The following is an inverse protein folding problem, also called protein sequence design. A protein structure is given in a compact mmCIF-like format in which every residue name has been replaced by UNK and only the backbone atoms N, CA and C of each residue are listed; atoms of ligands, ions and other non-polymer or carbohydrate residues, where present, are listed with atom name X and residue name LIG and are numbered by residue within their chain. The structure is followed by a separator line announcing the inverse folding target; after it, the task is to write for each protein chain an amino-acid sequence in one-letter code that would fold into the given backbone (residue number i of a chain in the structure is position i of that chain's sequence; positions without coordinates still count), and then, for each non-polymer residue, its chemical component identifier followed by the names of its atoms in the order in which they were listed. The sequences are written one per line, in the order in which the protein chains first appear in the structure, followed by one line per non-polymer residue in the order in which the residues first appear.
data_IF_691466153317
#
_entry.id   IF_691466153317
#
_cell.length_a   1.000
_cell.length_b   1.000
_cell.length_c   1.000
_cell.angle_alpha   90.00
_cell.angle_beta   90.00
_cell.angle_gamma   90.00
#
_symmetry.space_group_name_H-M   'P 1'
#
loop_
_entity.id
_entity.type
_entity.pdbx_description
1 polymer ?
#
# COMPACT_ATOMS: atom_id res chain seq x y z
N UNK A 1 -7.84 -17.37 2.70
CA UNK A 1 -7.69 -15.73 3.37
C UNK A 1 -8.25 -14.78 2.57
N UNK A 2 -8.52 -14.08 3.41
CA UNK A 2 -9.16 -12.60 2.66
C UNK A 2 -8.33 -11.22 2.87
N UNK A 3 -8.55 -10.37 1.52
CA UNK A 3 -7.44 -9.27 1.78
C UNK A 3 -8.13 -7.95 0.86
N UNK A 4 -8.12 -6.81 2.06
CA UNK A 4 -8.48 -5.35 1.17
C UNK A 4 -7.53 -4.95 1.02
N UNK A 5 -7.47 -3.86 0.01
CA UNK A 5 -6.64 -2.99 -0.72
C UNK A 5 -7.10 -2.08 -0.87
N UNK A 6 -6.92 -0.69 0.01
CA UNK A 6 -7.25 0.60 -0.33
C UNK A 6 -6.10 1.44 -1.01
N UNK A 7 -6.74 1.80 -2.15
CA UNK A 7 -6.38 2.37 -3.32
C UNK A 7 -5.49 1.48 -4.78
N UNK A 8 -6.57 1.72 -5.70
CA UNK A 8 -6.54 1.03 -6.78
C UNK A 8 -5.61 1.80 -7.75
N UNK A 9 -4.02 2.19 -7.42
CA UNK A 9 -3.42 2.94 -7.88
C UNK A 9 -2.43 2.50 -8.17
N UNK A 10 -0.98 2.22 -8.98
CA UNK A 10 0.24 1.66 -9.47
C UNK A 10 1.00 0.43 -8.58
N UNK A 11 0.61 0.54 -7.44
CA UNK A 11 0.94 -0.10 -6.31
C UNK A 11 0.30 -1.30 -5.97
N UNK A 12 -1.28 -0.42 -5.35
CA UNK A 12 -2.03 -1.43 -4.82
C UNK A 12 -2.61 -2.42 -6.10
N UNK A 13 -3.15 -2.12 -7.26
CA UNK A 13 -3.23 -2.66 -7.92
C UNK A 13 -2.78 -4.15 -8.85
N UNK A 14 -1.67 -3.79 -8.41
CA UNK A 14 -0.14 -4.82 -8.21
C UNK A 14 -0.43 -5.90 -7.27
N UNK A 15 -0.32 -5.38 -5.78
CA UNK A 15 -0.46 -5.97 -4.71
C UNK A 15 -1.90 -6.54 -4.92
N UNK A 16 -2.65 -6.54 -5.03
CA UNK A 16 -4.00 -7.20 -5.32
C UNK A 16 -3.57 -8.33 -6.00
N UNK A 17 -3.44 -8.24 -7.29
CA UNK A 17 -3.22 -9.19 -8.42
C UNK A 17 -2.34 -9.82 -8.16
N UNK A 18 -1.16 -10.08 -7.30
CA UNK A 18 -0.30 -11.14 -6.97
C UNK A 18 -0.73 -11.57 -5.50
N UNK A 19 -1.67 -10.72 -5.03
CA UNK A 19 -2.70 -11.43 -3.71
C UNK A 19 -3.30 -12.91 -3.99
N UNK A 20 -3.89 -12.17 -4.97
CA UNK A 20 -5.70 -13.09 -5.62
C UNK A 20 -4.40 -14.00 -6.47
N UNK A 21 -3.07 -13.52 -7.27
CA UNK A 21 -2.87 -14.91 -8.00
C UNK A 21 -2.01 -15.97 -6.98
N UNK A 22 -1.77 -15.71 -5.61
CA UNK A 22 -1.41 -16.29 -4.55
C UNK A 22 -2.85 -17.10 -4.07
N UNK A 23 -3.88 -16.96 -4.30
CA UNK A 23 -5.02 -17.74 -3.83
C UNK A 23 -5.79 -17.13 -2.97
N UNK A 24 -5.39 -15.73 -2.82
CA UNK A 24 -6.26 -14.63 -1.69
C UNK A 24 -7.98 -14.69 -2.31
N UNK A 25 -8.90 -14.24 -1.46
CA UNK A 25 -10.05 -13.37 -1.88
C UNK A 25 -9.72 -12.01 -1.68
N UNK A 26 -9.47 -11.28 -2.98
CA UNK A 26 -9.21 -9.76 -2.37
C UNK A 26 -10.32 -9.06 -2.77
N UNK A 27 -10.51 -7.92 -1.96
CA UNK A 27 -11.75 -6.76 -2.42
C UNK A 27 -10.74 -5.67 -2.27
N UNK A 28 -11.05 -5.09 -3.64
CA UNK A 28 -10.05 -3.51 -3.89
C UNK A 28 -11.06 -2.32 -3.61
N UNK A 29 -10.50 -0.89 -3.13
CA UNK A 29 -11.35 -0.07 -2.56
C UNK A 29 -11.04 0.88 -3.34
N UNK A 30 -11.09 1.54 -3.94
CA UNK A 30 -10.72 3.14 -4.26
C UNK A 30 -11.76 4.42 -5.01
N UNK A 31 -12.01 5.50 -4.81
CA UNK A 31 -12.70 6.43 -4.84
C UNK A 31 -13.56 6.77 -6.42
N UNK A 32 -12.54 6.00 -7.75
CA UNK A 32 -13.10 6.11 -8.89
C UNK A 32 -13.04 5.11 -9.60
N UNK A 33 -14.21 4.42 -9.98
CA UNK A 33 -14.42 3.36 -10.82
C UNK A 33 -14.06 3.06 -11.49
N UNK A 34 -12.84 4.28 -13.10
CA UNK A 34 -12.32 4.07 -13.58
C UNK A 34 -10.90 3.33 -13.25
N UNK A 35 -10.56 3.20 -11.95
CA UNK A 35 -9.72 2.64 -11.18
C UNK A 35 -9.48 0.73 -11.73
N UNK A 36 -10.51 0.24 -11.84
CA UNK A 36 -10.85 -1.21 -11.57
C UNK A 36 -10.13 -1.42 -13.35
N UNK A 37 -9.68 -0.92 -14.38
CA UNK A 37 -9.02 -0.87 -15.30
C UNK A 37 -7.81 -1.52 -15.17
N UNK A 38 -6.98 -0.70 -13.94
CA UNK A 38 -5.65 -1.48 -13.64
C UNK A 38 -5.64 -2.86 -12.75
N UNK A 39 -7.23 -3.40 -12.39
CA UNK A 39 -6.83 -5.05 -12.12
C UNK A 39 -7.09 -5.71 -13.57
N UNK A 40 -7.24 -5.52 -14.64
CA UNK A 40 -7.51 -6.27 -15.97
C UNK A 40 -8.88 -7.01 -16.12
N UNK A 41 -8.65 -7.34 -17.02
CA UNK A 41 -10.03 -8.45 -17.76
C UNK A 41 -9.98 -9.21 -17.16
N UNK A 42 -9.38 -10.15 -16.29
CA UNK A 42 -9.42 -11.25 -16.01
C UNK A 42 -9.13 -10.88 -14.22
N UNK A 43 -9.91 -9.99 -13.73
CA UNK A 43 -10.01 -9.44 -12.66
C UNK A 43 -11.49 -10.29 -12.04
N UNK A 44 -11.19 -11.45 -10.88
CA UNK A 44 -12.37 -12.12 -10.47
C UNK A 44 -12.63 -11.77 -8.89
N UNK A 45 -11.95 -10.68 -8.46
CA UNK A 45 -12.12 -10.09 -6.96
C UNK A 45 -13.18 -9.40 -7.05
N UNK A 46 -13.26 -8.87 -5.15
CA UNK A 46 -14.01 -7.76 -5.29
C UNK A 46 -13.58 -6.75 -5.86
N UNK A 47 -14.84 -5.16 -6.30
CA UNK A 47 -13.94 -3.97 -6.07
C UNK A 47 -15.42 -2.90 -5.59
N UNK A 48 -14.78 -2.02 -4.78
CA UNK A 48 -15.81 -1.22 -4.14
C UNK A 48 -15.46 0.13 -4.47
N UNK A 49 -16.44 1.10 -4.77
CA UNK A 49 -16.13 2.58 -5.01
C UNK A 49 -16.45 3.46 -3.64
N UNK A 50 -15.64 3.63 -3.31
CA UNK A 50 -15.60 4.91 -2.12
C UNK A 50 -14.63 5.28 -1.21
N UNK A 51 -14.85 6.41 -0.70
CA UNK A 51 -13.78 6.57 -0.17
C UNK A 51 -12.95 5.66 1.29
N UNK A 52 -11.84 5.16 1.29
CA UNK A 52 -11.41 4.83 2.25
C UNK A 52 -11.30 4.66 3.75
N UNK A 53 -11.29 6.13 3.68
CA UNK A 53 -11.67 6.42 5.38
C UNK A 53 -13.53 6.27 5.74
N UNK A 54 -14.28 6.21 4.73
CA UNK A 54 -15.53 5.68 5.16
C UNK A 54 -15.64 4.34 5.82
N UNK A 55 -16.24 4.38 6.50
CA UNK A 55 -16.34 3.25 7.33
C UNK A 55 -17.19 1.57 7.04
N UNK A 56 -18.64 2.67 6.53
CA UNK A 56 -19.22 2.08 5.18
C UNK A 56 -18.91 1.35 4.11
N UNK A 57 -18.08 2.02 3.48
CA UNK A 57 -17.07 1.32 2.49
C UNK A 57 -16.22 0.02 2.89
N UNK A 58 -15.39 0.70 3.78
CA UNK A 58 -14.71 -0.48 4.14
C UNK A 58 -15.51 -1.71 4.48
N UNK A 59 -16.30 -1.45 5.47
CA UNK A 59 -17.96 -2.77 6.10
C UNK A 59 -17.85 -3.19 4.71
N UNK A 60 -18.87 -2.71 3.51
CA UNK A 60 -19.02 -3.22 2.40
C UNK A 60 -18.08 -3.99 1.41
N UNK A 61 -16.58 -3.70 1.92
CA UNK A 61 -15.63 -4.19 1.37
C UNK A 61 -14.97 -5.48 1.71
N UNK A 62 -16.02 -6.08 2.89
CA UNK A 62 -15.73 -6.83 3.91
C UNK A 62 -14.69 -6.92 5.00
N UNK A 63 -14.05 -5.86 5.82
CA UNK A 63 -13.02 -5.64 6.66
C UNK A 63 -13.39 -6.84 7.53
N UNK A 64 -14.93 -6.63 8.39
CA UNK A 64 -14.67 -7.73 9.62
C UNK A 64 -14.93 -9.29 9.41
N UNK A 65 -14.51 -9.74 7.91
CA UNK A 65 -13.98 -10.83 7.94
C UNK A 65 -12.52 -10.96 7.36
N UNK A 66 -11.36 -9.71 7.36
CA UNK A 66 -10.68 -9.75 6.50
C UNK A 66 -9.45 -10.45 7.32
N UNK A 67 -8.10 -11.01 7.06
CA UNK A 67 -7.15 -11.11 6.85
C UNK A 67 -6.21 -10.45 7.20
N UNK A 68 -6.64 -9.20 5.98
CA UNK A 68 -5.22 -8.62 6.11
C UNK A 68 -5.93 -7.67 5.42
N UNK A 69 -5.79 -6.31 5.50
CA UNK A 69 -5.75 -4.83 4.97
C UNK A 69 -4.27 -4.23 4.62
N UNK A 70 -4.36 -4.01 3.19
CA UNK A 70 -3.09 -3.01 2.57
C UNK A 70 -3.91 -1.70 2.12
N UNK A 71 -2.91 -0.70 3.12
CA UNK A 71 -3.49 1.02 2.57
C UNK A 71 -2.22 1.25 1.43
N UNK A 72 -2.91 1.63 0.47
CA UNK A 72 -1.51 2.12 -0.90
C UNK A 72 -2.27 3.44 -1.81
N UNK A 73 -3.01 4.18 -1.26
CA UNK A 73 -3.18 5.62 -1.59
C UNK A 73 -2.53 6.58 -1.72
N UNK A 74 -2.44 7.43 -2.45
CA UNK A 74 -1.33 8.77 -2.53
C UNK A 74 -1.44 9.48 -1.38
N UNK A 75 -1.85 9.55 -0.58
CA UNK A 75 -1.93 10.50 0.71
C UNK A 75 -1.89 9.64 2.03
N UNK A 76 -0.54 10.35 2.91
CA UNK A 76 0.30 9.70 3.75
C UNK A 76 -0.72 9.64 5.15
N UNK A 77 -1.36 11.05 5.49
CA UNK A 77 -2.83 11.14 6.33
C UNK A 77 -3.66 10.13 5.96
N UNK A 78 -4.75 9.93 4.72
CA UNK A 78 -4.98 9.10 4.30
C UNK A 78 -4.97 7.42 4.79
N UNK A 79 -4.15 7.15 4.15
CA UNK A 79 -3.21 5.81 4.57
C UNK A 79 -2.88 5.54 6.49
N UNK A 80 -3.14 6.28 6.69
CA UNK A 80 -2.41 6.55 8.31
C UNK A 80 -3.64 6.30 8.80
N UNK A 81 -5.13 7.19 8.92
CA UNK A 81 -5.82 7.02 9.32
C UNK A 81 -7.03 5.59 8.76
N UNK A 82 -6.61 5.33 7.70
CA UNK A 82 -7.44 4.52 7.34
C UNK A 82 -6.61 2.98 7.80
N UNK A 83 -5.19 2.93 7.92
CA UNK A 83 -4.84 1.65 9.05
C UNK A 83 -4.89 1.43 10.37
N UNK A 84 -4.91 2.86 10.98
CA UNK A 84 -5.41 3.08 12.41
C UNK A 84 -6.66 2.29 12.86
N UNK A 85 -7.61 2.78 11.82
CA UNK A 85 -9.08 2.59 11.91
C UNK A 85 -9.17 0.72 11.41
N UNK A 86 -8.68 0.03 10.68
CA UNK A 86 -8.40 -1.09 10.70
C UNK A 86 -7.89 -2.11 11.83
N UNK A 87 -6.76 -1.37 11.95
CA UNK A 87 -6.32 -1.80 13.35
C UNK A 87 -7.03 -1.74 14.72
N UNK A 88 -7.27 -0.73 14.73
CA UNK A 88 -8.23 -0.39 16.29
C UNK A 88 -9.54 -0.38 16.51
N UNK A 89 -10.50 -0.42 15.21
CA UNK A 89 -11.57 -0.30 15.28
C UNK A 89 -12.20 -2.26 15.09
N UNK A 90 -11.47 -2.43 13.68
CA UNK A 90 -11.79 -3.94 13.07
C UNK A 90 -10.63 -5.02 13.35
N UNK A 91 -10.07 -4.58 14.89
CA UNK A 91 -8.89 -5.32 15.50
C UNK A 91 -8.06 -6.42 14.53
N UNK A 92 -7.84 -5.54 12.99
CA UNK A 92 -6.79 -6.27 11.89
C UNK A 92 -5.55 -6.35 12.42
N UNK A 93 -5.49 -7.55 12.23
CA UNK A 93 -4.11 -7.85 13.24
C UNK A 93 -3.06 -7.74 11.75
N UNK A 94 -3.28 -7.75 10.71
CA UNK A 94 -2.61 -7.69 9.81
C UNK A 94 -2.59 -6.31 8.64
N UNK A 95 -2.56 -5.59 9.11
CA UNK A 95 -2.86 -4.06 8.43
C UNK A 95 -1.20 -3.39 7.99
N UNK A 96 -1.05 -3.28 7.16
CA UNK A 96 -0.25 -2.64 6.30
C UNK A 96 0.09 -1.73 5.40
N UNK A 97 0.66 -0.48 5.77
CA UNK A 97 0.46 0.64 5.78
C UNK A 97 1.73 1.55 4.26
N UNK A 98 1.32 2.04 3.14
CA UNK A 98 2.32 2.70 2.40
C UNK A 98 2.15 4.27 3.36
N UNK A 99 3.79 4.28 3.26
CA UNK A 99 4.03 6.12 3.81
C UNK A 99 4.81 6.21 3.07
N UNK A 100 5.21 7.40 2.34
CA UNK A 100 6.22 8.46 1.46
C UNK A 100 7.03 8.96 2.69
N UNK A 101 6.54 9.75 3.61
CA UNK A 101 7.47 10.73 4.69
C UNK A 101 8.48 9.33 5.47
N UNK A 102 9.67 9.02 5.54
CA UNK A 102 10.23 8.56 5.95
C UNK A 102 10.21 8.70 7.46
N UNK A 103 10.26 10.00 7.99
CA UNK A 103 10.11 10.00 9.17
C UNK A 103 8.95 9.96 10.48
N UNK A 104 7.72 9.83 9.35
CA UNK A 104 6.66 9.56 9.85
C UNK A 104 6.22 8.03 9.44
N UNK A 105 6.71 7.26 9.03
CA UNK A 105 6.84 5.96 8.76
C UNK A 105 7.57 5.24 9.62
N UNK A 106 8.77 5.70 10.38
CA UNK A 106 9.59 5.24 11.27
C UNK A 106 8.45 5.75 12.50
N UNK A 107 7.98 6.73 12.96
CA UNK A 107 6.99 7.15 14.23
C UNK A 107 6.20 6.01 14.31
N UNK A 108 5.19 5.70 13.20
CA UNK A 108 3.86 4.97 13.09
C UNK A 108 4.54 3.57 13.21
N UNK A 109 5.93 3.50 13.08
CA UNK A 109 6.62 1.48 13.20
C UNK A 109 6.38 1.45 14.25
N UNK A 110 7.24 2.48 15.23
CA UNK A 110 7.36 2.03 16.44
C UNK A 110 6.11 2.22 17.13
N UNK A 111 5.08 2.27 16.67
CA UNK A 111 3.89 1.74 17.49
C UNK A 111 2.66 1.32 17.01
N UNK A 112 3.38 0.15 16.38
CA UNK A 112 2.67 -1.26 16.22
C UNK A 112 1.98 -0.78 14.77
N UNK A 113 2.28 0.21 14.08
CA UNK A 113 1.72 0.05 12.50
C UNK A 113 2.69 -0.45 11.87
N UNK A 114 2.27 -1.68 10.74
CA UNK A 114 3.77 -1.85 9.86
C UNK A 114 3.17 -0.94 8.83
N UNK A 115 4.36 -0.18 8.75
CA UNK A 115 4.67 0.93 7.64
C UNK A 115 5.96 0.28 6.82
N UNK A 116 5.07 0.21 5.23
CA UNK A 116 6.30 0.53 4.25
C UNK A 116 6.53 1.82 3.23
N UNK A 117 7.81 1.92 3.66
CA UNK A 117 8.45 3.56 3.15
C UNK A 117 9.04 3.16 2.05
N UNK A 118 8.80 3.44 0.28
CA UNK A 118 9.16 3.59 -0.95
C UNK A 118 10.09 4.82 -1.17
N UNK A 119 9.82 5.99 -0.47
CA UNK A 119 10.75 6.67 -0.38
C UNK A 119 12.37 5.93 0.28
N UNK A 120 12.16 6.03 1.52
CA UNK A 120 13.83 4.94 2.08
C UNK A 120 14.38 3.98 1.60
N UNK A 121 13.61 3.38 1.21
CA UNK A 121 13.85 2.52 0.08
C UNK A 121 14.66 2.48 -1.16
N UNK A 122 14.02 3.98 -1.97
CA UNK A 122 14.65 4.50 -3.24
C UNK A 122 15.76 5.21 -2.43
N UNK A 123 15.70 5.85 -1.12
CA UNK A 123 16.90 6.37 -1.15
C UNK A 123 18.47 5.52 -0.96
N UNK A 124 18.20 4.71 -0.63
CA UNK A 124 19.23 3.12 0.09
C UNK A 124 19.59 2.64 -1.44
N UNK A 125 18.64 2.21 -2.24
CA UNK A 125 19.30 2.26 -3.63
C UNK A 125 19.66 2.60 -4.45
N UNK A 126 19.34 3.63 -4.92
CA UNK A 126 20.05 4.72 -5.23
C UNK A 126 21.38 5.66 -4.66
N UNK A 127 21.40 5.78 -3.65
CA UNK A 127 22.39 5.19 -2.92
C UNK A 127 24.10 4.17 -3.63
N UNK A 128 23.32 3.06 -3.40
CA UNK A 128 23.55 2.16 -3.10
C UNK A 128 24.42 1.91 -4.66
N UNK A 129 23.62 2.07 -5.72
CA UNK A 129 23.86 2.39 -6.77
C UNK A 129 25.25 3.18 -7.39
N UNK A 130 24.86 4.51 -6.88
CA UNK A 130 26.04 5.48 -7.36
C UNK A 130 27.23 4.82 -6.67
N UNK A 131 27.67 4.30 -5.30
CA UNK A 131 28.43 3.79 -4.87
C UNK A 131 28.95 2.50 -5.24
N UNK A 132 28.29 1.50 -6.48
CA UNK A 132 28.83 0.81 -7.18
C UNK A 132 29.58 1.22 -8.40
N UNK A 133 29.06 2.53 -8.68
CA UNK A 133 29.49 3.05 -9.74
C UNK A 133 31.32 3.23 -9.82
N UNK A 134 31.62 2.13 -10.96
CA UNK A 134 33.14 3.08 -11.27
C UNK A 134 33.29 4.26 -12.09
N UNK A 135 33.83 4.90 -10.95
CA UNK A 135 33.87 6.52 -11.15
C UNK A 135 35.48 6.73 -11.78
N UNK A 136 36.00 6.97 -12.78
CA UNK A 136 37.30 7.06 -13.97
C UNK A 136 37.52 8.50 -12.93
N UNK A 137 38.74 8.46 -11.95
CA UNK A 137 38.84 9.94 -11.72
C UNK A 137 39.57 10.98 -12.71
N UNK A 138 39.68 9.73 -14.02
CA UNK A 138 40.81 11.11 -14.98
C UNK A 138 39.93 12.28 -15.27
N UNK A 139 38.41 12.16 -14.67
CA UNK A 139 38.19 13.63 -15.73
C UNK A 139 37.54 15.13 -14.48
N UNK A 140 38.40 14.82 -13.45
CA UNK A 140 38.20 16.20 -12.19
C UNK A 140 39.33 16.59 -12.23
N UNK A 141 40.06 16.51 -13.05
CA UNK A 141 41.48 16.87 -13.12
C UNK A 141 41.87 18.02 -14.35
N UNK A 142 40.83 18.45 -14.95
CA UNK A 142 40.53 19.72 -16.02
C UNK A 142 40.56 20.58 -15.94
#
# INVERSE_FOLDING_TARGET
MKAIVVGCGRVGSRVARQLDRSGWEVTVVDEREDALHRLGENWTGGFVVGHGIDVGVLERAGIEEADAVVVATNGDNTNLVIGQVAQKRFDIQCVVVRILDPARAEFYATRGLRTVCPTSTAISVLTDAVRSCEVNREKVAG
#
